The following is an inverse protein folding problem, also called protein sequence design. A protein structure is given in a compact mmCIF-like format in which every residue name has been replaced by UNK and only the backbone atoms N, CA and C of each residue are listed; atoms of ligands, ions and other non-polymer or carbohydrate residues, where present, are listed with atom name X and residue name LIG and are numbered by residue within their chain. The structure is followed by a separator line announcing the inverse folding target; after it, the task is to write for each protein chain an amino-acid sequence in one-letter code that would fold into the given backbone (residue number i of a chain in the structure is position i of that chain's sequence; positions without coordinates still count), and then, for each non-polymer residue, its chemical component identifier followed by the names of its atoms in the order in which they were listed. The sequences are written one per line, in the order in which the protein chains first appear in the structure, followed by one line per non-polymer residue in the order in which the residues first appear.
data_IF_731824165972
#
_entry.id   IF_731824165972
#
_cell.length_a   1.000
_cell.length_b   1.000
_cell.length_c   1.000
_cell.angle_alpha   90.00
_cell.angle_beta   90.00
_cell.angle_gamma   90.00
#
_symmetry.space_group_name_H-M   'P 1'
#
loop_
_entity.id
_entity.type
_entity.pdbx_description
1 polymer ?
#
# COMPACT_ATOMS: atom_id res chain seq x y z
N UNK A 1 6.93 10.98 -24.22
CA UNK A 1 8.30 10.74 -24.30
C UNK A 1 8.77 11.30 -25.73
N UNK A 2 10.25 11.65 -26.42
CA UNK A 2 10.60 11.94 -27.63
C UNK A 2 11.02 10.78 -28.60
N UNK A 3 11.26 11.07 -29.53
CA UNK A 3 11.96 10.10 -30.37
C UNK A 3 13.49 10.55 -30.23
N UNK A 4 13.95 9.28 -29.85
CA UNK A 4 15.57 9.23 -29.94
C UNK A 4 16.17 8.43 -31.08
N UNK A 5 17.37 9.11 -32.06
CA UNK A 5 17.65 8.49 -33.08
C UNK A 5 18.81 7.35 -32.74
N UNK A 6 18.64 6.23 -33.19
CA UNK A 6 19.25 4.82 -33.20
C UNK A 6 20.16 4.51 -34.34
N UNK A 7 21.23 4.99 -34.75
CA UNK A 7 21.84 4.31 -36.02
C UNK A 7 21.41 5.32 -37.04
N UNK A 8 21.46 4.95 -38.10
CA UNK A 8 21.25 5.77 -39.48
C UNK A 8 20.00 5.85 -39.64
N UNK A 9 18.77 4.20 -39.87
CA UNK A 9 17.90 4.45 -39.98
C UNK A 9 16.58 4.08 -39.15
N UNK A 10 16.90 4.83 -38.05
CA UNK A 10 15.78 4.39 -36.94
C UNK A 10 15.93 5.04 -35.68
N UNK A 11 14.36 5.48 -35.09
CA UNK A 11 14.44 6.08 -34.17
C UNK A 11 13.76 5.25 -33.09
N UNK A 12 14.06 5.89 -31.76
CA UNK A 12 13.64 4.53 -30.64
C UNK A 12 12.92 5.64 -29.34
N UNK A 13 12.28 5.07 -28.79
CA UNK A 13 11.50 5.55 -27.46
C UNK A 13 10.84 5.22 -26.52
N UNK A 14 10.50 5.56 -25.50
CA UNK A 14 9.66 4.28 -24.25
C UNK A 14 8.78 5.02 -24.28
N UNK A 15 7.69 3.81 -24.23
CA UNK A 15 6.43 3.69 -24.48
C UNK A 15 5.65 2.68 -23.44
N UNK A 16 4.70 2.82 -22.33
CA UNK A 16 4.83 2.08 -21.50
C UNK A 16 5.52 0.81 -20.74
N UNK A 17 6.46 1.67 -20.54
CA UNK A 17 7.62 0.85 -20.01
C UNK A 17 8.48 -0.45 -21.28
N UNK A 18 7.94 -0.02 -22.37
CA UNK A 18 8.75 -0.67 -23.25
C UNK A 18 9.63 0.26 -24.49
N UNK A 19 10.59 -0.36 -25.20
CA UNK A 19 11.97 0.41 -25.64
C UNK A 19 10.77 -0.13 -27.23
N UNK A 20 10.09 0.87 -27.95
CA UNK A 20 9.49 1.23 -29.30
C UNK A 20 10.52 1.48 -30.69
N UNK A 21 10.61 0.98 -31.44
CA UNK A 21 11.12 1.60 -32.81
C UNK A 21 10.04 2.08 -34.17
N UNK A 22 10.60 3.06 -34.68
CA UNK A 22 10.13 3.99 -35.72
C UNK A 22 11.29 3.49 -37.34
N UNK A 23 11.25 3.68 -38.26
CA UNK A 23 11.68 3.91 -39.52
C UNK A 23 11.95 5.29 -39.72
N UNK A 24 12.89 5.36 -40.51
CA UNK A 24 13.07 6.96 -41.23
C UNK A 24 11.48 7.71 -41.70
N UNK A 25 10.99 7.11 -42.11
CA UNK A 25 9.35 7.30 -42.45
C UNK A 25 8.60 7.50 -41.50
N UNK A 26 8.77 7.39 -40.56
CA UNK A 26 8.14 7.31 -38.95
C UNK A 26 7.13 6.25 -38.69
N UNK A 27 7.51 5.02 -39.36
CA UNK A 27 6.55 3.94 -39.08
C UNK A 27 6.75 3.28 -37.90
N UNK A 28 6.02 2.70 -37.38
CA UNK A 28 6.52 2.15 -36.07
C UNK A 28 6.77 0.54 -36.51
N UNK A 29 7.58 0.29 -35.65
CA UNK A 29 7.92 -1.68 -36.01
C UNK A 29 6.99 -1.91 -35.37
N UNK A 30 6.72 -3.56 -35.61
CA UNK A 30 6.29 -4.79 -34.82
C UNK A 30 7.17 -5.19 -33.38
N UNK A 31 8.75 -4.50 -33.55
CA UNK A 31 9.65 -5.23 -32.36
C UNK A 31 10.76 -3.98 -32.72
N UNK A 32 11.63 -4.45 -31.78
CA UNK A 32 13.12 -3.63 -31.85
C UNK A 32 14.07 -4.30 -32.68
N UNK A 33 14.41 -3.91 -33.64
CA UNK A 33 15.53 -4.23 -34.47
C UNK A 33 16.80 -5.11 -33.69
N UNK A 34 17.10 -6.47 -34.43
CA UNK A 34 17.90 -6.85 -33.14
C UNK A 34 19.42 -5.79 -33.66
N UNK A 35 19.82 -5.45 -34.44
CA UNK A 35 21.26 -4.53 -34.27
C UNK A 35 20.89 -3.06 -33.18
N UNK A 36 19.52 -3.07 -32.84
CA UNK A 36 19.44 -1.77 -31.80
C UNK A 36 19.51 -2.15 -30.72
N UNK A 37 19.60 -3.80 -30.17
CA UNK A 37 19.15 -4.42 -28.96
C UNK A 37 20.46 -3.79 -27.70
N UNK A 38 21.75 -3.45 -28.42
CA UNK A 38 22.89 -3.27 -27.24
C UNK A 38 23.80 -1.70 -27.75
N UNK A 39 22.91 -0.62 -28.86
CA UNK A 39 23.54 0.01 -28.58
C UNK A 39 23.06 0.92 -27.39
N UNK A 40 23.96 2.13 -26.85
CA UNK A 40 23.75 2.97 -25.71
C UNK A 40 21.95 3.78 -25.21
N UNK A 41 21.68 4.20 -26.62
CA UNK A 41 20.62 4.56 -26.29
C UNK A 41 19.44 3.73 -25.97
N UNK A 42 19.46 2.30 -26.77
CA UNK A 42 18.00 1.54 -25.95
C UNK A 42 18.50 0.78 -24.48
N UNK A 43 19.65 0.71 -24.36
CA UNK A 43 20.33 0.14 -23.23
C UNK A 43 19.71 1.24 -21.89
N UNK A 44 20.35 2.86 -22.28
CA UNK A 44 19.63 3.70 -21.22
C UNK A 44 17.94 3.81 -21.40
N UNK A 45 17.24 3.34 -22.13
CA UNK A 45 16.05 3.31 -22.13
C UNK A 45 15.48 2.40 -21.68
N UNK A 46 16.21 0.90 -21.31
CA UNK A 46 15.77 -0.42 -20.49
C UNK A 46 16.16 0.53 -19.08
N UNK A 47 17.30 1.07 -18.48
CA UNK A 47 17.46 0.77 -17.62
C UNK A 47 16.98 1.94 -16.90
N UNK A 48 16.35 3.08 -17.83
CA UNK A 48 15.36 4.24 -17.21
C UNK A 48 13.65 3.60 -17.04
N UNK A 49 13.32 2.87 -18.19
CA UNK A 49 12.38 2.03 -17.73
C UNK A 49 12.27 0.99 -16.48
N UNK A 50 13.80 0.76 -16.10
CA UNK A 50 13.60 -0.21 -15.17
C UNK A 50 13.66 0.06 -13.71
N UNK A 51 14.19 1.79 -13.49
CA UNK A 51 14.27 2.89 -12.75
C UNK A 51 12.68 3.35 -12.58
N UNK A 52 12.27 3.85 -13.29
CA UNK A 52 10.67 4.03 -13.28
C UNK A 52 9.69 3.41 -12.83
N UNK A 53 9.61 1.58 -13.09
CA UNK A 53 9.08 0.69 -12.47
C UNK A 53 9.45 0.77 -10.65
N UNK A 54 10.80 0.65 -10.28
CA UNK A 54 11.45 0.84 -8.96
C UNK A 54 10.57 2.13 -8.69
N UNK A 55 10.73 3.55 -8.92
CA UNK A 55 10.25 4.63 -8.64
C UNK A 55 8.89 4.62 -8.07
N UNK A 56 7.90 4.35 -9.38
CA UNK A 56 6.19 3.98 -8.63
C UNK A 56 5.89 3.34 -8.03
N UNK A 57 6.62 1.61 -7.91
CA UNK A 57 6.70 0.92 -6.61
C UNK A 57 7.30 1.48 -4.96
N UNK A 58 8.29 2.29 -4.98
CA UNK A 58 8.85 3.20 -4.22
C UNK A 58 7.67 4.51 -3.61
N UNK A 59 6.99 5.22 -4.71
CA UNK A 59 6.09 5.96 -4.24
C UNK A 59 4.74 5.47 -3.49
N UNK A 60 4.31 4.14 -4.14
CA UNK A 60 3.35 3.79 -3.73
C UNK A 60 3.56 3.24 -2.18
N UNK A 61 4.74 3.08 -1.98
CA UNK A 61 4.96 2.15 -0.48
C UNK A 61 5.31 3.24 0.28
N UNK A 62 5.98 4.39 -0.36
CA UNK A 62 5.41 5.17 0.89
C UNK A 62 4.36 6.32 1.20
N UNK A 63 3.64 6.20 -0.10
CA UNK A 63 2.16 6.79 0.22
C UNK A 63 1.30 5.59 0.92
N UNK A 64 1.29 4.64 1.02
CA UNK A 64 0.63 3.72 2.16
C UNK A 64 1.12 3.58 3.13
N UNK A 65 2.35 3.86 3.51
CA UNK A 65 3.01 4.12 4.80
C UNK A 65 2.77 5.40 5.47
N UNK A 66 2.71 6.32 5.00
CA UNK A 66 1.40 7.62 5.32
C UNK A 66 0.05 7.12 5.51
N UNK A 67 -0.79 6.34 5.01
CA UNK A 67 -1.92 6.24 4.79
C UNK A 67 -2.08 5.44 6.33
N UNK A 68 -1.10 3.79 6.27
CA UNK A 68 -1.15 2.91 7.51
C UNK A 68 -0.79 3.35 8.92
N UNK A 69 0.03 4.62 9.03
CA UNK A 69 0.18 5.23 10.05
C UNK A 69 -0.23 6.58 10.26
N UNK A 70 -0.97 6.77 9.81
CA UNK A 70 -2.22 7.95 9.64
C UNK A 70 -1.19 9.17 10.12
N UNK A 71 -0.05 9.69 9.55
CA UNK A 71 0.95 10.39 10.33
C UNK A 71 0.39 11.95 10.03
N UNK A 72 0.52 13.24 10.47
CA UNK A 72 0.10 14.51 9.33
C UNK A 72 1.27 14.80 8.11
N UNK A 73 1.29 14.79 7.11
CA UNK A 73 1.63 14.76 5.91
C UNK A 73 1.40 16.32 5.45
N UNK A 74 2.21 17.21 6.11
CA UNK A 74 2.44 18.87 5.15
C UNK A 74 2.19 18.49 3.63
N UNK A 75 0.54 19.70 3.68
CA UNK A 75 -0.05 19.96 2.29
C UNK A 75 1.28 20.12 0.73
N UNK A 76 1.98 20.94 1.36
CA UNK A 76 3.51 21.55 0.60
C UNK A 76 4.13 20.08 0.38
N UNK A 77 4.27 18.95 0.68
CA UNK A 77 5.11 17.92 0.59
C UNK A 77 3.81 16.99 -0.51
N UNK A 78 2.97 17.23 -0.34
CA UNK A 78 1.86 17.01 -1.54
C UNK A 78 1.70 17.24 -2.55
N UNK A 79 1.92 18.67 -3.00
CA UNK A 79 1.79 19.80 -4.17
C UNK A 79 3.19 19.39 -5.10
N UNK A 80 4.14 19.75 -4.23
CA UNK A 80 5.65 19.30 -4.58
C UNK A 80 6.04 17.72 -5.44
N UNK A 81 5.36 16.68 -4.43
CA UNK A 81 5.25 15.43 -5.56
C UNK A 81 4.42 15.26 -7.06
N UNK A 82 3.02 16.37 -6.77
CA UNK A 82 1.83 15.95 -7.29
C UNK A 82 2.40 15.90 -8.91
N UNK A 83 3.50 16.71 -9.38
CA UNK A 83 4.08 16.95 -10.39
C UNK A 83 4.53 15.77 -11.19
N UNK A 84 4.76 14.67 -10.51
CA UNK A 84 5.50 13.17 -10.59
C UNK A 84 3.77 12.34 -10.57
N UNK A 85 3.95 11.72 -11.96
CA UNK A 85 2.88 11.03 -12.35
C UNK A 85 2.92 9.89 -11.14
N UNK A 86 4.12 9.46 -11.05
CA UNK A 86 4.41 8.05 -9.87
C UNK A 86 3.61 7.95 -8.61
N UNK A 87 3.71 9.41 -8.40
CA UNK A 87 3.43 9.91 -6.69
C UNK A 87 2.01 10.85 -7.00
N UNK A 88 1.59 11.00 -7.93
CA UNK A 88 0.03 11.47 -8.42
C UNK A 88 -0.83 10.43 -8.29
N UNK A 89 0.15 9.26 -9.16
CA UNK A 89 -1.09 8.46 -9.66
C UNK A 89 -1.38 7.43 -8.13
N UNK A 90 -0.56 7.14 -7.24
CA UNK A 90 -0.57 6.88 -5.99
C UNK A 90 -1.10 7.48 -5.09
N UNK A 91 -1.41 8.58 -4.61
CA UNK A 91 -2.09 9.64 -3.95
C UNK A 91 -3.72 10.18 -5.00
N UNK A 92 -4.10 10.05 -6.02
CA UNK A 92 -4.79 10.17 -6.72
C UNK A 92 -6.25 9.60 -5.96
N UNK A 93 -7.23 10.15 -6.17
CA UNK A 93 -9.06 9.39 -5.19
C UNK A 93 -8.17 8.39 -3.80
N UNK A 94 -7.32 9.15 -3.02
CA UNK A 94 -7.35 8.77 -1.70
C UNK A 94 -8.45 9.59 -1.06
N UNK A 95 -8.50 9.08 0.30
CA UNK A 95 -9.56 10.37 1.28
C UNK A 95 -8.33 10.96 1.99
N UNK A 96 -8.28 12.62 1.80
CA UNK A 96 -7.41 13.43 3.01
C UNK A 96 -8.35 13.74 3.76
N UNK A 97 -7.87 14.32 4.91
CA UNK A 97 -8.37 14.33 6.07
C UNK A 97 -7.69 16.07 6.58
N UNK A 98 -8.30 17.14 6.51
CA UNK A 98 -7.56 18.35 6.93
C UNK A 98 -7.20 18.06 8.51
N UNK A 99 -6.08 18.85 9.24
CA UNK A 99 -5.96 19.04 10.27
C UNK A 99 -5.64 20.13 11.09
N UNK A 100 -7.09 20.53 11.79
CA UNK A 100 -6.88 21.62 12.20
C UNK A 100 -6.06 22.14 13.16
N UNK A 101 -6.61 23.76 13.59
CA UNK A 101 -5.16 24.23 14.26
C UNK A 101 -4.88 23.82 15.63
N UNK A 102 -5.60 22.71 15.84
CA UNK A 102 -5.62 22.34 17.46
C UNK A 102 -5.12 20.65 17.42
N UNK A 103 -4.53 20.53 16.20
CA UNK A 103 -4.16 18.98 15.60
C UNK A 103 -5.08 18.01 15.49
N UNK A 104 -6.76 18.17 15.54
CA UNK A 104 -7.65 17.51 15.29
C UNK A 104 -7.95 17.16 13.84
N UNK A 105 -8.50 16.45 13.75
CA UNK A 105 -9.03 15.57 11.84
C UNK A 105 -10.16 16.04 12.23
N UNK A 106 -10.66 16.72 10.85
CA UNK A 106 -11.51 17.90 10.19
C UNK A 106 -12.30 16.38 9.29
N UNK A 107 -13.13 15.73 9.43
CA UNK A 107 -13.57 14.75 9.08
C UNK A 107 -14.98 14.85 7.94
N UNK A 108 -15.33 16.47 8.79
CA UNK A 108 -16.69 16.45 7.84
C UNK A 108 -16.01 17.75 6.42
N UNK A 109 -14.45 18.03 6.27
CA UNK A 109 -13.92 18.38 5.42
C UNK A 109 -13.41 17.22 4.41
N UNK A 110 -13.76 16.31 4.98
CA UNK A 110 -12.39 15.03 4.39
C UNK A 110 -13.19 14.74 2.68
N UNK A 111 -12.18 14.33 1.83
CA UNK A 111 -12.57 14.19 0.21
C UNK A 111 -11.93 13.50 -0.74
N UNK A 112 -12.09 13.07 -1.48
CA UNK A 112 -10.99 12.42 -2.32
C UNK A 112 -10.21 13.43 -2.97
N UNK A 113 -8.47 12.91 -3.03
CA UNK A 113 -7.51 13.96 -3.71
C UNK A 113 -8.16 13.93 -4.91
N UNK A 114 -7.87 14.94 -5.72
CA UNK A 114 -8.13 15.38 -6.95
C UNK A 114 -7.04 16.06 -7.89
N UNK A 115 -6.34 16.75 -7.09
CA UNK A 115 -5.62 17.84 -7.05
C UNK A 115 -4.94 18.43 -6.16
N UNK A 116 -3.32 18.86 -6.22
CA UNK A 116 -2.82 19.74 -5.62
C UNK A 116 -1.93 20.93 -6.45
N UNK A 117 -1.67 22.54 -5.79
CA UNK A 117 -1.78 23.57 -5.97
C UNK A 117 -1.18 24.00 -5.24
N UNK A 118 0.21 24.48 -5.11
CA UNK A 118 1.41 25.33 -4.15
C UNK A 118 0.31 26.41 -3.07
N UNK A 119 -0.36 26.87 -4.27
CA UNK A 119 -1.14 28.91 -3.98
C UNK A 119 -2.28 27.99 -4.06
N UNK A 120 -3.39 27.39 -4.19
CA UNK A 120 -4.65 26.91 -4.19
C UNK A 120 -4.76 25.64 -2.98
N UNK A 121 -3.50 24.69 -2.70
CA UNK A 121 -3.95 23.76 -1.50
C UNK A 121 -4.33 22.75 -2.70
N UNK A 122 -4.47 21.99 -1.74
CA UNK A 122 -5.35 20.04 -2.61
C UNK A 122 -7.14 20.21 -2.82
N UNK A 123 -7.39 20.49 -4.16
CA UNK A 123 -8.26 19.91 -4.90
C UNK A 123 -9.00 18.67 -4.52
N UNK A 124 -9.91 18.55 -3.85
CA UNK A 124 -11.27 17.34 -3.27
C UNK A 124 -12.85 17.84 -4.11
N UNK A 125 -12.82 16.13 -3.66
CA UNK A 125 -14.51 16.07 -4.06
C UNK A 125 -15.06 15.28 -2.69
N UNK A 126 -15.69 16.01 -2.52
CA UNK A 126 -16.12 15.13 -0.60
C UNK A 126 -17.50 14.15 -1.35
N UNK A 127 -17.95 13.74 -0.43
CA UNK A 127 -18.97 12.57 -0.54
C UNK A 127 -20.63 13.35 -1.01
N UNK A 128 -20.91 14.40 -0.98
CA UNK A 128 -21.76 14.91 -1.77
C UNK A 128 -21.55 15.15 -3.08
N UNK A 129 -20.17 15.21 -3.60
CA UNK A 129 -19.82 15.08 -5.07
C UNK A 129 -19.19 16.68 -5.36
N UNK A 130 -19.36 17.69 -4.14
CA UNK A 130 -18.69 18.96 -4.17
C UNK A 130 -16.86 19.06 -4.72
N UNK A 131 -17.15 19.74 -5.28
CA UNK A 131 -15.28 20.32 -5.35
C UNK A 131 -14.73 21.20 -4.49
N UNK A 132 -14.24 21.23 -3.53
CA UNK A 132 -13.22 21.87 -3.27
C UNK A 132 -11.93 22.18 -2.72
N UNK A 133 -11.76 23.12 -1.82
CA UNK A 133 -9.93 23.02 -1.72
C UNK A 133 -9.60 22.99 -0.04
N UNK A 134 -8.97 22.41 0.23
CA UNK A 134 -8.18 22.33 1.48
C UNK A 134 -6.92 23.30 1.19
N UNK A 135 -6.96 24.35 2.43
CA UNK A 135 -5.91 24.94 2.56
C UNK A 135 -5.19 25.14 4.00
N UNK A 136 -5.51 23.92 4.22
CA UNK A 136 -4.84 23.19 5.93
C UNK A 136 -3.24 23.47 5.43
N UNK A 137 -2.47 23.21 6.48
CA UNK A 137 -0.99 23.29 6.51
C UNK A 137 -0.66 21.64 6.49
N UNK A 138 -1.34 20.84 7.09
CA UNK A 138 -1.30 19.62 7.17
C UNK A 138 -2.40 18.62 6.77
N UNK A 139 -2.84 17.82 5.98
CA UNK A 139 -3.74 16.70 6.03
C UNK A 139 -3.37 15.06 6.67
N UNK A 140 -4.19 14.43 6.67
CA UNK A 140 -3.93 12.93 7.05
C UNK A 140 -4.36 12.55 6.00
N UNK A 141 -3.85 10.92 5.40
CA UNK A 141 -3.92 10.28 4.83
C UNK A 141 -4.35 9.10 6.05
N UNK A 142 -5.94 8.68 6.48
CA UNK A 142 -6.53 8.26 7.06
C UNK A 142 -6.31 6.49 6.95
N UNK A 143 -5.89 5.72 7.88
CA UNK A 143 -6.23 4.08 7.79
C UNK A 143 -7.46 4.37 7.62
N UNK A 144 -8.29 3.41 6.71
CA UNK A 144 -9.71 2.75 6.67
C UNK A 144 -10.58 3.18 7.62
N UNK A 145 -9.69 2.01 8.96
CA UNK A 145 -10.61 1.89 9.97
C UNK A 145 -10.99 2.93 10.73
N UNK A 146 -10.04 4.36 10.68
CA UNK A 146 -10.36 5.55 11.22
C UNK A 146 -11.42 6.39 10.56
N UNK A 147 -12.01 6.00 9.49
CA UNK A 147 -12.95 6.67 8.45
C UNK A 147 -13.97 6.41 9.18
N UNK A 148 -15.51 7.35 9.88
CA UNK A 148 -16.17 7.00 10.45
C UNK A 148 -17.52 6.80 9.40
N UNK A 149 -17.06 7.17 8.26
CA UNK A 149 -18.49 7.20 7.32
C UNK A 149 -17.81 6.26 6.14
N UNK A 150 -16.74 5.10 6.24
CA UNK A 150 -16.14 3.85 5.35
C UNK A 150 -16.90 3.22 4.08
N UNK A 151 -18.36 3.10 4.48
CA UNK A 151 -18.98 2.50 3.79
C UNK A 151 -20.00 3.71 2.83
N UNK A 152 -19.99 4.59 3.32
CA UNK A 152 -20.59 5.92 2.23
C UNK A 152 -19.69 6.05 1.31
N UNK A 153 -18.34 6.07 1.94
CA UNK A 153 -17.31 6.42 1.00
C UNK A 153 -16.95 5.18 0.08
N UNK A 154 -16.96 4.34 0.46
CA UNK A 154 -16.70 3.20 -0.57
C UNK A 154 -17.94 3.38 -1.59
N UNK A 155 -18.92 3.08 -1.11
CA UNK A 155 -20.41 3.39 -2.25
C UNK A 155 -19.82 4.21 -3.13
N UNK A 156 -20.29 6.04 -2.42
CA UNK A 156 -19.43 6.86 -3.25
C UNK A 156 -18.32 6.78 -4.78
N UNK A 157 -17.13 5.84 -4.00
CA UNK A 157 -15.99 5.60 -4.80
C UNK A 157 -16.80 5.03 -6.21
N UNK A 158 -17.38 3.75 -5.28
CA UNK A 158 -17.63 3.03 -6.62
C UNK A 158 -18.69 3.77 -7.71
N UNK A 159 -19.36 4.56 -6.85
CA UNK A 159 -20.63 5.19 -8.50
C UNK A 159 -19.45 6.23 -8.94
N UNK A 160 -18.24 6.60 -8.61
CA UNK A 160 -17.42 7.44 -9.30
C UNK A 160 -16.72 6.73 -10.00
N UNK A 161 -16.77 5.83 -9.97
CA UNK A 161 -15.46 4.77 -11.01
C UNK A 161 -13.83 5.29 -10.13
N UNK A 162 -13.90 5.58 -9.07
CA UNK A 162 -12.58 5.62 -8.68
C UNK A 162 -11.41 4.15 -8.94
N UNK A 163 -10.61 4.45 -8.74
CA UNK A 163 -9.67 3.64 -9.01
C UNK A 163 -8.58 3.82 -8.10
N UNK A 164 -8.09 3.50 -7.05
CA UNK A 164 -6.79 3.35 -5.90
C UNK A 164 -5.92 2.92 -6.78
N UNK A 165 -4.65 3.13 -6.65
CA UNK A 165 -3.18 2.61 -6.83
C UNK A 165 -2.78 2.03 -5.52
N UNK A 166 -3.01 2.77 -4.56
CA UNK A 166 -3.02 2.57 -3.14
C UNK A 166 -4.46 2.45 -2.29
N UNK A 167 -4.25 1.05 -2.11
CA UNK A 167 -5.53 0.40 -1.65
C UNK A 167 -5.79 1.14 -0.40
N UNK A 168 -6.81 2.34 -0.33
CA UNK A 168 -7.14 3.25 1.04
C UNK A 168 -8.96 2.23 1.68
N UNK A 169 -9.70 2.63 0.60
CA UNK A 169 -10.77 2.08 0.80
C UNK A 169 -11.44 0.84 0.87
N UNK A 170 -10.77 0.54 -0.59
CA UNK A 170 -10.94 -1.01 -0.38
C UNK A 170 -9.99 -2.16 0.11
N UNK A 171 -9.32 -1.23 1.69
CA UNK A 171 -8.60 -2.33 1.93
C UNK A 171 -9.13 -2.55 3.02
N UNK A 172 -8.73 -4.22 3.01
CA UNK A 172 -9.56 -4.75 4.25
C UNK A 172 -9.71 -4.62 5.06
N UNK A 173 -10.32 -4.63 6.04
CA UNK A 173 -10.04 -3.90 7.76
C UNK A 173 -10.90 -4.84 8.47
N UNK A 174 -10.77 -4.93 10.01
CA UNK A 174 -10.90 -5.96 10.60
C UNK A 174 -11.10 -4.30 12.52
N UNK A 175 -12.52 -4.44 12.55
CA UNK A 175 -12.64 -3.24 13.39
C UNK A 175 -12.52 -4.15 15.14
N UNK A 176 -12.11 -3.14 15.61
CA UNK A 176 -11.65 -3.36 17.08
C UNK A 176 -12.52 -3.59 18.00
N UNK A 177 -12.70 -4.93 18.84
CA UNK A 177 -13.91 -5.42 19.09
C UNK A 177 -13.77 -4.67 20.54
N UNK A 178 -15.18 -4.36 20.73
CA UNK A 178 -14.93 -2.88 22.01
C UNK A 178 -15.06 -3.97 23.52
N UNK A 179 -14.94 -5.21 23.58
CA UNK A 179 -14.46 -5.90 24.80
C UNK A 179 -13.30 -6.69 24.56
N UNK A 180 -12.76 -6.65 25.87
CA UNK A 180 -11.26 -7.59 25.95
C UNK A 180 -11.43 -8.99 26.08
N UNK A 181 -12.67 -9.57 25.79
CA UNK A 181 -13.11 -10.76 25.95
C UNK A 181 -13.09 -11.29 24.46
N UNK A 182 -14.05 -10.44 23.48
CA UNK A 182 -14.22 -10.93 21.80
C UNK A 182 -12.30 -10.17 21.65
N UNK A 183 -11.57 -9.58 21.59
CA UNK A 183 -10.42 -9.10 21.39
C UNK A 183 -9.39 -10.62 21.86
N UNK A 184 -9.60 -11.05 22.63
CA UNK A 184 -8.50 -12.45 23.54
C UNK A 184 -9.22 -13.56 22.54
N UNK A 185 -10.55 -13.57 21.95
CA UNK A 185 -10.78 -14.91 21.68
C UNK A 185 -10.21 -14.99 19.99
N UNK A 186 -10.16 -13.74 19.38
CA UNK A 186 -9.81 -13.22 18.30
C UNK A 186 -8.52 -13.35 18.07
N UNK A 187 -7.80 -13.38 18.90
CA UNK A 187 -6.44 -13.45 18.39
C UNK A 187 -5.62 -14.77 17.95
N UNK A 188 -6.00 -15.88 17.88
CA UNK A 188 -5.91 -17.03 17.69
C UNK A 188 -7.11 -17.63 16.41
N UNK A 189 -7.72 -16.55 15.74
CA UNK A 189 -8.62 -16.88 14.96
C UNK A 189 -7.90 -17.50 13.32
N UNK A 190 -6.60 -16.84 13.62
CA UNK A 190 -5.98 -17.11 12.11
C UNK A 190 -4.49 -18.50 12.89
N UNK A 191 -4.53 -18.30 13.77
CA UNK A 191 -3.75 -19.51 13.79
C UNK A 191 -3.73 -20.85 13.33
N UNK A 192 -3.12 -21.77 13.43
CA UNK A 192 -3.27 -23.17 12.94
C UNK A 192 -2.89 -23.27 11.61
N UNK A 193 -2.46 -22.19 10.84
CA UNK A 193 -2.17 -22.60 9.77
C UNK A 193 -1.05 -23.58 9.06
N UNK A 194 -1.34 -24.56 8.38
CA UNK A 194 -0.03 -25.29 8.42
C UNK A 194 0.34 -24.87 6.68
N UNK A 195 1.70 -25.24 7.07
CA UNK A 195 2.84 -25.10 5.43
C UNK A 195 3.48 -26.59 5.48
N UNK A 196 3.91 -27.00 4.25
CA UNK A 196 4.50 -28.28 4.17
C UNK A 196 6.48 -27.67 4.25
N UNK A 197 6.25 -26.62 4.16
CA UNK A 197 7.43 -25.54 4.34
C UNK A 197 7.72 -24.28 4.52
N UNK A 198 8.53 -24.28 5.81
CA UNK A 198 9.39 -22.95 6.75
C UNK A 198 9.17 -21.52 5.21
N UNK A 199 9.64 -22.29 4.21
CA UNK A 199 10.31 -21.17 2.91
C UNK A 199 9.21 -20.26 2.77
N UNK A 200 8.13 -21.18 2.64
CA UNK A 200 6.46 -21.32 1.63
C UNK A 200 5.80 -19.81 2.58
N UNK A 201 5.94 -19.80 4.09
CA UNK A 201 5.53 -18.90 4.87
C UNK A 201 6.30 -17.90 5.00
N UNK A 202 7.43 -17.67 5.02
CA UNK A 202 8.05 -16.68 4.74
C UNK A 202 8.11 -16.55 3.48
N UNK A 203 8.37 -16.99 2.23
CA UNK A 203 8.22 -16.27 1.09
C UNK A 203 6.60 -15.21 0.36
N UNK A 204 6.04 -16.16 1.51
CA UNK A 204 4.15 -15.24 1.50
C UNK A 204 4.42 -13.59 1.97
N UNK A 205 4.94 -13.91 3.34
CA UNK A 205 4.88 -12.91 4.18
C UNK A 205 5.88 -11.92 3.57
N UNK A 206 7.23 -12.45 2.97
CA UNK A 206 7.87 -11.30 2.58
C UNK A 206 8.07 -10.64 1.40
N UNK A 207 6.62 -11.35 0.53
CA UNK A 207 6.00 -10.35 -0.45
C UNK A 207 4.81 -10.04 -0.24
N UNK A 208 4.36 -9.58 1.19
CA UNK A 208 3.20 -9.13 1.64
C UNK A 208 3.94 -8.00 2.31
N UNK A 209 5.29 -7.41 2.10
CA UNK A 209 5.56 -6.70 3.18
C UNK A 209 5.70 -6.76 4.33
N UNK A 210 5.54 -7.88 4.73
CA UNK A 210 5.98 -8.20 6.34
C UNK A 210 7.53 -8.50 6.40
N UNK A 211 7.82 -7.88 7.74
CA UNK A 211 9.33 -8.25 8.42
C UNK A 211 9.50 -10.01 8.39
N UNK A 212 10.20 -10.54 8.33
CA UNK A 212 10.31 -11.92 9.16
C UNK A 212 11.87 -11.71 9.73
N UNK A 213 11.70 -12.22 11.28
CA UNK A 213 12.86 -11.89 12.08
C UNK A 213 12.86 -13.25 13.21
N UNK A 214 13.60 -13.46 13.35
CA UNK A 214 13.07 -14.63 14.78
C UNK A 214 12.28 -15.67 14.68
N UNK A 215 12.00 -16.32 14.00
CA UNK A 215 10.64 -17.50 13.44
C UNK A 215 9.04 -16.08 13.54
N UNK A 216 8.95 -15.11 13.50
CA UNK A 216 7.83 -14.25 13.57
C UNK A 216 7.73 -13.22 12.55
N UNK A 217 6.35 -13.19 11.48
CA UNK A 217 6.03 -12.29 10.87
C UNK A 217 5.86 -11.14 11.17
N UNK A 218 6.15 -9.94 10.87
CA UNK A 218 5.52 -8.59 11.93
C UNK A 218 5.60 -7.15 11.17
N UNK A 219 4.63 -6.45 11.32
CA UNK A 219 4.39 -5.59 10.77
C UNK A 219 4.58 -4.25 11.88
N UNK A 220 5.18 -3.44 11.80
CA UNK A 220 5.41 -2.31 12.61
C UNK A 220 3.95 -1.22 11.98
N UNK A 221 3.18 -0.60 12.74
CA UNK A 221 2.23 0.33 12.89
C UNK A 221 2.19 1.33 14.04
N UNK A 222 1.16 2.40 13.99
CA UNK A 222 1.24 3.58 14.18
C UNK A 222 -0.15 3.48 14.95
N UNK A 223 -0.45 3.78 16.06
CA UNK A 223 -1.78 4.41 16.68
C UNK A 223 -1.42 5.67 17.37
N UNK A 224 -2.33 6.40 17.06
CA UNK A 224 -2.12 8.29 17.55
C UNK A 224 -0.70 8.22 17.56
N UNK A 225 0.67 8.19 16.74
CA UNK A 225 1.90 8.50 16.95
C UNK A 225 2.71 7.23 17.72
N UNK A 226 1.90 6.45 18.47
CA UNK A 226 2.70 5.63 19.13
C UNK A 226 3.16 4.27 18.08
N UNK A 227 4.42 3.87 18.24
CA UNK A 227 4.73 2.50 17.00
C UNK A 227 4.39 1.16 18.16
N UNK A 228 3.75 0.58 17.33
CA UNK A 228 3.49 -0.99 17.89
C UNK A 228 4.07 -2.11 16.92
N UNK A 229 4.26 -3.17 17.01
CA UNK A 229 4.49 -4.08 16.40
C UNK A 229 3.80 -5.38 16.44
N UNK A 230 2.67 -5.65 15.77
CA UNK A 230 1.83 -7.02 15.47
C UNK A 230 2.66 -7.79 14.72
N UNK A 231 2.99 -9.14 15.79
CA UNK A 231 3.45 -10.18 15.12
C UNK A 231 2.46 -11.41 15.24
N UNK A 232 3.18 -12.21 14.17
CA UNK A 232 2.60 -13.68 13.98
C UNK A 232 3.94 -14.81 14.00
N UNK A 233 3.70 -15.95 14.89
CA UNK A 233 4.74 -17.16 14.88
C UNK A 233 4.50 -17.69 13.96
N UNK A 234 5.40 -17.84 12.35
CA UNK A 234 6.12 -18.64 11.80
C UNK A 234 6.75 -20.00 11.83
N UNK A 235 7.48 -20.09 12.44
CA UNK A 235 8.49 -20.96 12.66
C UNK A 235 9.64 -20.87 12.46
N UNK A 236 10.66 -21.63 13.31
CA UNK A 236 12.54 -21.30 13.35
C UNK A 236 13.05 -22.50 12.94
N UNK A 237 14.87 -22.41 11.98
CA UNK A 237 15.01 -23.50 11.80
C UNK A 237 15.39 -24.13 10.64
N UNK A 238 15.31 -25.08 9.70
CA UNK A 238 15.17 -25.67 8.27
C UNK A 238 14.29 -25.45 7.49
N UNK A 239 14.56 -24.19 6.43
CA UNK A 239 13.14 -23.70 5.85
C UNK A 239 12.19 -25.00 4.73
N UNK A 240 13.19 -26.36 5.13
CA UNK A 240 12.54 -26.91 4.63
C UNK A 240 11.53 -28.32 5.18
N UNK A 241 11.48 -27.25 6.68
CA UNK A 241 10.74 -28.77 7.08
C UNK A 241 9.11 -27.89 7.48
N UNK A 242 8.45 -28.79 7.69
CA UNK A 242 6.72 -28.19 8.31
C UNK A 242 6.44 -27.35 9.10
N UNK A 243 5.98 -26.49 8.85
CA UNK A 243 5.61 -25.37 10.24
C UNK A 243 4.21 -24.66 9.94
N UNK A 244 3.76 -24.06 11.24
CA UNK A 244 2.02 -24.18 11.22
C UNK A 244 2.24 -22.37 12.10
N UNK A 245 1.09 -21.31 11.73
CA UNK A 245 0.99 -20.06 12.53
C UNK A 245 0.48 -20.35 13.86
N UNK A 246 1.18 -19.79 14.58
CA UNK A 246 0.98 -19.17 16.10
C UNK A 246 0.01 -18.04 15.55
N UNK A 247 -0.78 -17.90 16.95
CA UNK A 247 -1.80 -16.54 17.37
C UNK A 247 -0.81 -15.05 17.02
N UNK A 248 -1.73 -14.24 17.00
CA UNK A 248 -1.75 -12.58 16.73
C UNK A 248 -1.28 -12.33 18.10
N UNK A 249 -0.04 -11.49 18.23
CA UNK A 249 0.44 -10.87 19.58
C UNK A 249 1.14 -9.16 18.94
N UNK A 250 1.38 -8.82 19.89
CA UNK A 250 1.15 -7.52 20.26
C UNK A 250 2.55 -7.14 20.98
N UNK A 251 3.48 -6.26 20.59
CA UNK A 251 5.01 -5.76 21.58
C UNK A 251 4.91 -3.98 21.10
N UNK A 252 5.67 -3.27 22.03
CA UNK A 252 6.40 -2.61 22.13
C UNK A 252 7.58 -2.38 20.75
N UNK A 253 8.35 -1.54 20.64
CA UNK A 253 9.57 -1.55 19.50
C UNK A 253 10.81 -2.43 20.04
N UNK A 254 10.78 -2.20 21.48
CA UNK A 254 11.86 -3.00 22.09
C UNK A 254 11.71 -4.10 22.57
N UNK A 255 10.12 -4.81 22.08
CA UNK A 255 9.96 -6.17 22.43
C UNK A 255 9.20 -6.53 23.12
N UNK A 256 8.90 -5.57 24.19
CA UNK A 256 8.04 -5.98 25.37
C UNK A 256 6.24 -6.08 25.08
N UNK A 257 6.15 -6.94 25.69
CA UNK A 257 4.63 -7.23 25.05
C UNK A 257 3.44 -6.13 25.61
N UNK A 258 2.77 -5.62 24.77
CA UNK A 258 1.81 -4.63 24.64
C UNK A 258 0.43 -5.50 25.58
N UNK A 259 0.03 -4.50 26.61
CA UNK A 259 -1.48 -5.39 26.82
C UNK A 259 -2.48 -4.54 25.90
N UNK A 260 -3.37 -5.93 25.87
CA UNK A 260 -4.24 -6.07 25.14
C UNK A 260 -5.41 -5.01 24.71
N UNK A 261 -5.60 -4.13 25.80
CA UNK A 261 -6.40 -3.07 26.50
C UNK A 261 -5.66 -1.38 25.57
N UNK A 262 -4.33 -1.64 25.35
CA UNK A 262 -3.47 -0.35 24.62
C UNK A 262 -3.35 -0.91 23.29
N UNK A 263 -3.85 -2.13 22.00
CA UNK A 263 -4.07 -2.22 21.37
C UNK A 263 -4.70 -1.26 20.70
N UNK A 264 -4.64 -0.57 20.07
CA UNK A 264 -5.69 0.53 18.99
C UNK A 264 -6.25 -0.32 17.83
N UNK A 265 -7.16 0.42 17.12
CA UNK A 265 -7.71 0.23 16.04
C UNK A 265 -6.84 -0.13 14.84
N UNK A 266 -6.04 0.71 14.29
CA UNK A 266 -5.21 0.43 13.70
C UNK A 266 -4.36 -0.80 13.53
N UNK A 267 -3.62 -0.87 14.37
CA UNK A 267 -2.82 -2.00 15.09
C UNK A 267 -3.36 -3.60 14.84
N UNK A 268 -4.73 -3.09 15.72
CA UNK A 268 -5.53 -4.84 15.83
C UNK A 268 -5.87 -5.04 13.72
N UNK A 269 -6.29 -4.06 13.19
CA UNK A 269 -6.81 -4.05 11.54
C UNK A 269 -5.38 -4.50 11.09
N UNK A 270 -4.16 -4.05 11.21
CA UNK A 270 -3.02 -4.45 10.55
C UNK A 270 -2.74 -5.82 10.73
N UNK A 271 -2.65 -6.01 11.69
CA UNK A 271 -2.40 -7.44 12.96
C UNK A 271 -3.27 -8.47 12.00
N UNK A 272 -4.48 -8.49 11.71
CA UNK A 272 -5.73 -9.40 11.91
C UNK A 272 -5.54 -9.14 10.02
N UNK A 273 -4.93 -8.35 9.58
CA UNK A 273 -4.97 -8.31 8.13
C UNK A 273 -3.96 -9.33 7.50
N UNK A 274 -2.70 -9.33 8.44
CA UNK A 274 -1.44 -9.76 8.08
C UNK A 274 -1.60 -11.50 8.70
N UNK A 275 -2.20 -11.65 9.79
CA UNK A 275 -2.64 -12.88 10.04
C UNK A 275 -3.70 -13.70 9.13
N UNK A 276 -4.70 -13.22 9.02
CA UNK A 276 -5.33 -13.49 7.61
C UNK A 276 -4.48 -13.91 6.70
N UNK A 277 -3.83 -12.90 5.74
CA UNK A 277 -2.90 -13.05 4.88
C UNK A 277 -2.12 -14.53 4.64
N UNK A 278 -1.77 -14.78 6.11
CA UNK A 278 -0.56 -15.68 6.23
C UNK A 278 -1.51 -16.95 6.05
N UNK A 279 -2.79 -17.50 6.84
CA UNK A 279 -3.51 -18.05 6.87
C UNK A 279 -3.84 -18.68 5.91
N UNK A 280 -4.44 -17.82 5.01
CA UNK A 280 -4.93 -17.63 3.50
C UNK A 280 -3.78 -18.66 2.52
N UNK A 281 -2.58 -18.59 3.14
CA UNK A 281 -1.66 -19.49 2.41
C UNK A 281 -1.36 -21.05 2.66
N UNK A 282 -2.24 -21.38 3.86
CA UNK A 282 -2.10 -22.57 4.57
C UNK A 282 -2.66 -23.41 3.35
N UNK A 283 -1.78 -24.95 3.62
CA UNK A 283 -2.56 -26.49 2.85
C UNK A 283 -3.96 -26.18 3.09
N UNK A 284 -4.64 -26.54 2.18
CA UNK A 284 -6.43 -26.85 2.52
C UNK A 284 -6.44 -28.29 2.04
N UNK A 285 -6.91 -28.99 2.75
CA UNK A 285 -7.12 -30.51 2.26
C UNK A 285 -8.34 -30.76 1.56
N UNK A 286 -8.29 -31.17 0.72
CA UNK A 286 -9.41 -31.57 -0.69
C UNK A 286 -10.53 -32.34 0.64
N UNK A 287 -10.44 -32.24 1.37
CA UNK A 287 -12.14 -33.28 2.06
C UNK A 287 -12.60 -32.67 2.70
N UNK A 288 -12.65 -31.21 2.66
CA UNK A 288 -13.37 -30.42 3.71
C UNK A 288 -14.72 -29.68 3.07
N UNK A 289 -15.55 -30.45 1.88
CA UNK A 289 -16.52 -30.24 1.80
C UNK A 289 -17.98 -31.32 2.56
N UNK A 290 -18.04 -32.12 3.08
CA UNK A 290 -18.73 -32.64 3.76
C UNK A 290 -18.38 -32.87 5.24
N UNK A 291 -18.62 -32.11 6.51
CA UNK A 291 -19.49 -32.78 7.56
C UNK A 291 -20.71 -31.67 7.76
#
# INVERSE_FOLDING_TARGET
MGWLAAGADYEVSLERGKVIARNRQGRLLKGLPKALRDTDVVVGLRQLSEWLKRHEVSCRREVEQWMVRSLPVPTTVICEVWADEAWRTSLRDLVVVPIDGAGRWDTDRAGLLRDADPEEGLGVVDLDGESGRLTAVQVVLPHPVRLPDLADLREFAADLGVRQETLQLFREVWALPESLDERRRDLPRYAGGRYKELRHVQARATSAGYRVQGGAASVRVWEDGVPMVASVWIGEGDPLYETETGPLYFTDPEGEAVALAAVGPVAWSEGMRMAANLHAGRVVDEDGERA
#
